data_IF_329338253599
#
_entry.id   IF_329338253599
#
_cell.length_a   1.000
_cell.length_b   1.000
_cell.length_c   1.000
_cell.angle_alpha   90.00
_cell.angle_beta   90.00
_cell.angle_gamma   90.00
#
_symmetry.space_group_name_H-M   'P 1'
#
loop_
_entity.id
_entity.type
_entity.pdbx_description
1 polymer ?
#
# COMPACT_ATOMS: atom_id res chain seq x y z
N UNK A 1 3.76 -11.20 11.19
CA UNK A 1 4.57 -10.89 9.77
C UNK A 1 5.74 -11.56 9.89
N UNK A 2 6.02 -12.56 9.32
CA UNK A 2 7.25 -13.39 9.47
C UNK A 2 8.85 -12.69 8.55
N UNK A 3 8.32 -11.58 7.50
CA UNK A 3 9.82 -10.70 7.56
C UNK A 3 9.40 -9.40 8.19
N UNK A 4 10.30 -8.64 8.17
CA UNK A 4 10.35 -7.45 8.93
C UNK A 4 9.59 -5.94 8.19
N UNK A 5 9.04 -5.28 8.93
CA UNK A 5 8.56 -4.25 8.66
C UNK A 5 9.53 -2.98 8.04
N UNK A 6 9.71 -2.33 6.75
CA UNK A 6 10.60 -1.15 7.06
C UNK A 6 10.15 0.10 7.06
N UNK A 7 10.18 0.39 8.09
CA UNK A 7 10.07 2.47 8.20
C UNK A 7 11.03 2.75 7.87
N UNK A 8 10.38 4.05 6.77
CA UNK A 8 11.32 4.75 6.44
C UNK A 8 10.29 6.35 6.65
N UNK A 9 11.25 7.39 7.47
CA UNK A 9 11.54 8.83 7.67
C UNK A 9 11.91 9.61 6.77
N UNK A 10 11.26 10.49 5.88
CA UNK A 10 11.64 11.27 4.25
C UNK A 10 11.25 12.70 4.72
N UNK A 11 12.09 13.21 4.31
CA UNK A 11 11.51 15.05 4.40
C UNK A 11 11.48 15.46 3.07
N UNK A 12 10.57 16.02 2.65
CA UNK A 12 10.25 16.55 1.00
C UNK A 12 11.14 17.66 0.78
N UNK A 13 12.04 17.70 0.12
CA UNK A 13 13.09 18.88 -0.60
C UNK A 13 12.26 19.72 -1.76
N UNK A 14 11.86 19.87 -2.18
CA UNK A 14 10.57 20.30 -2.99
C UNK A 14 9.47 19.44 -3.02
N UNK A 15 8.59 20.68 -3.70
CA UNK A 15 6.99 20.65 -3.41
C UNK A 15 6.75 20.17 -5.23
N UNK A 16 7.79 20.21 -5.99
CA UNK A 16 7.80 19.98 -7.24
C UNK A 16 8.61 18.56 -7.99
N UNK A 17 9.63 18.62 -6.83
CA UNK A 17 10.75 17.38 -7.39
C UNK A 17 11.44 16.76 -6.69
N UNK A 18 10.85 15.76 -6.61
CA UNK A 18 11.16 14.31 -5.57
C UNK A 18 12.60 13.71 -5.65
N UNK A 19 13.68 14.61 -6.76
CA UNK A 19 15.04 14.20 -6.56
C UNK A 19 15.42 14.95 -5.18
N UNK A 20 14.99 15.82 -4.51
CA UNK A 20 15.47 16.93 -3.13
C UNK A 20 15.15 16.08 -2.07
N UNK A 21 14.08 14.83 -2.44
CA UNK A 21 13.76 14.29 -1.30
C UNK A 21 14.51 13.55 -0.60
N UNK A 22 15.28 14.04 0.95
CA UNK A 22 15.53 13.61 1.75
C UNK A 22 15.01 12.29 2.86
N UNK A 23 16.14 11.16 2.34
CA UNK A 23 15.61 9.97 3.36
C UNK A 23 16.52 10.02 4.69
N UNK A 24 15.71 10.34 6.19
CA UNK A 24 16.60 11.07 7.20
C UNK A 24 17.05 9.38 7.74
N UNK A 25 16.47 8.60 7.56
CA UNK A 25 16.33 6.91 8.73
C UNK A 25 15.32 6.43 7.96
N UNK A 26 15.88 4.73 8.23
CA UNK A 26 15.55 3.51 7.75
C UNK A 26 15.65 2.62 8.52
N UNK A 27 14.49 1.81 8.91
CA UNK A 27 14.64 1.00 10.17
C UNK A 27 14.02 -0.11 10.17
N UNK A 28 14.55 -1.44 10.63
CA UNK A 28 13.60 -2.88 10.26
C UNK A 28 13.08 -3.38 11.02
N UNK A 29 12.17 -3.54 11.66
CA UNK A 29 11.67 -4.12 12.75
C UNK A 29 10.79 -5.74 12.72
N UNK A 30 11.75 -6.57 12.92
CA UNK A 30 10.44 -7.93 13.00
C UNK A 30 11.49 -8.92 13.52
N UNK A 31 10.76 -9.93 13.20
CA UNK A 31 9.78 -11.06 13.07
C UNK A 31 8.47 -10.47 14.10
N UNK A 32 7.25 -9.60 13.23
CA UNK A 32 6.37 -8.76 14.30
C UNK A 32 5.42 -10.23 14.67
N UNK A 33 4.80 -10.02 16.00
CA UNK A 33 3.60 -11.35 16.33
C UNK A 33 2.11 -9.96 16.11
N UNK A 34 1.23 -10.62 16.66
CA UNK A 34 0.30 -9.89 16.81
C UNK A 34 0.18 -9.66 17.84
N UNK A 35 0.41 -8.21 18.16
CA UNK A 35 0.25 -6.94 19.31
C UNK A 35 0.24 -6.01 19.03
N UNK A 36 -0.03 -5.23 20.45
CA UNK A 36 0.52 -3.13 20.32
C UNK A 36 1.86 -3.54 20.19
N UNK A 37 2.52 -2.62 19.53
CA UNK A 37 3.79 -2.35 19.60
C UNK A 37 3.99 -0.84 19.68
N UNK A 38 4.80 -0.16 20.53
CA UNK A 38 5.38 1.21 20.28
C UNK A 38 6.80 1.00 20.54
N UNK A 39 7.62 1.94 19.81
CA UNK A 39 8.90 1.86 19.57
C UNK A 39 9.38 4.10 19.30
N UNK A 40 10.59 4.21 20.06
CA UNK A 40 10.69 5.73 19.48
C UNK A 40 11.46 5.26 17.96
N UNK A 41 11.13 6.72 16.96
CA UNK A 41 11.94 6.90 15.78
C UNK A 41 12.31 7.95 16.15
N UNK A 42 13.90 8.22 15.82
CA UNK A 42 14.47 8.95 15.82
C UNK A 42 15.64 9.64 14.38
N UNK A 43 15.91 10.61 14.25
CA UNK A 43 16.43 10.45 13.26
C UNK A 43 17.19 12.12 13.02
N UNK A 44 18.29 12.34 11.92
CA UNK A 44 19.16 13.47 12.20
C UNK A 44 17.66 14.83 11.62
N UNK A 45 18.59 16.10 11.43
CA UNK A 45 18.06 16.81 10.43
C UNK A 45 18.13 16.41 8.88
N UNK A 46 17.16 17.13 7.61
CA UNK A 46 17.42 17.15 6.51
C UNK A 46 19.32 17.95 6.45
N UNK A 47 19.83 17.72 4.76
CA UNK A 47 20.68 18.54 4.49
C UNK A 47 20.52 19.59 4.01
N UNK A 48 20.25 20.74 4.28
CA UNK A 48 19.66 22.17 4.03
C UNK A 48 20.21 22.34 2.25
N UNK A 49 21.51 22.02 2.38
CA UNK A 49 22.35 22.03 0.85
C UNK A 49 21.49 21.15 -0.08
N UNK A 50 20.64 20.67 0.20
CA UNK A 50 20.18 19.30 -0.53
C UNK A 50 18.24 19.54 -0.77
N UNK A 51 17.92 21.05 -0.26
CA UNK A 51 16.65 21.41 -0.29
C UNK A 51 16.88 22.21 -0.98
N UNK A 52 15.62 22.39 -1.92
CA UNK A 52 15.51 23.62 -3.27
C UNK A 52 15.31 24.93 -2.88
N UNK A 53 16.09 26.05 -2.95
CA UNK A 53 16.38 26.83 -2.33
C UNK A 53 15.08 28.05 -1.53
N UNK A 54 14.38 28.01 -2.57
CA UNK A 54 12.96 28.63 -2.54
C UNK A 54 12.24 27.93 -2.00
N UNK A 55 12.41 26.15 -1.34
CA UNK A 55 11.56 25.85 -0.78
C UNK A 55 12.27 25.40 0.98
N UNK A 56 12.97 26.24 0.87
CA UNK A 56 13.33 26.32 2.61
C UNK A 56 12.80 26.80 3.83
N UNK A 57 11.79 28.03 2.98
CA UNK A 57 11.51 28.54 4.21
C UNK A 57 9.80 28.19 3.51
N UNK A 58 8.98 28.03 4.56
CA UNK A 58 7.42 27.94 4.23
C UNK A 58 6.96 26.88 4.50
N UNK A 59 6.01 26.48 3.49
CA UNK A 59 5.36 24.88 3.95
C UNK A 59 6.08 23.48 3.26
N UNK A 60 6.73 22.70 3.75
CA UNK A 60 6.51 21.26 3.33
C UNK A 60 6.09 20.25 4.14
N UNK A 61 6.76 19.04 3.80
CA UNK A 61 6.48 17.97 4.27
C UNK A 61 6.90 16.82 4.83
N UNK A 62 7.10 16.07 6.01
CA UNK A 62 8.05 15.18 6.46
C UNK A 62 6.55 13.83 6.49
N UNK A 63 7.29 12.68 5.78
CA UNK A 63 6.49 11.40 5.43
C UNK A 63 7.52 10.72 6.11
N UNK A 64 6.42 9.91 7.34
CA UNK A 64 6.50 8.42 7.65
C UNK A 64 5.92 7.30 6.72
N UNK A 65 6.74 6.39 6.36
CA UNK A 65 6.20 5.16 5.45
C UNK A 65 6.30 3.97 5.55
N UNK A 66 5.39 2.80 5.96
CA UNK A 66 5.89 1.44 6.52
C UNK A 66 5.61 0.38 5.44
N UNK A 67 6.48 -0.12 5.29
CA UNK A 67 6.45 -1.50 4.17
C UNK A 67 6.89 -2.89 4.42
N UNK A 68 5.71 -3.68 3.91
CA UNK A 68 6.20 -5.04 4.26
C UNK A 68 6.14 -5.96 2.93
N UNK A 69 7.40 -6.57 2.83
CA UNK A 69 8.17 -7.27 1.45
C UNK A 69 8.06 -6.37 0.08
N UNK A 70 8.54 -5.11 0.41
CA UNK A 70 8.76 -3.97 -0.01
C UNK A 70 8.06 -3.30 -0.61
N UNK A 71 6.46 -3.77 -0.39
CA UNK A 71 5.03 -2.88 -0.73
C UNK A 71 5.00 -1.86 0.50
N UNK A 72 4.86 -0.81 0.36
CA UNK A 72 4.17 0.43 1.29
C UNK A 72 3.20 0.09 1.14
N UNK A 73 2.68 -0.23 2.43
CA UNK A 73 0.86 -0.20 2.71
C UNK A 73 0.42 1.35 4.06
N UNK A 74 1.19 1.73 4.49
CA UNK A 74 0.49 3.10 5.38
C UNK A 74 1.67 4.10 5.25
N UNK A 75 1.23 5.54 4.98
CA UNK A 75 1.76 6.31 4.66
C UNK A 75 1.41 7.56 5.30
N UNK A 76 2.33 7.95 6.75
CA UNK A 76 1.61 9.67 7.24
C UNK A 76 2.46 10.81 7.24
N UNK A 77 1.74 11.62 6.45
CA UNK A 77 2.65 13.09 6.29
C UNK A 77 2.12 13.97 7.39
N UNK A 78 2.80 14.67 7.82
CA UNK A 78 3.12 15.53 8.49
C UNK A 78 3.31 17.26 7.80
N UNK A 79 2.63 18.23 7.91
CA UNK A 79 2.91 19.58 7.35
C UNK A 79 4.19 19.79 8.12
N UNK A 80 4.87 21.02 7.95
CA UNK A 80 6.57 21.27 8.54
C UNK A 80 6.34 22.97 8.04
N UNK A 81 6.19 23.67 9.35
CA UNK A 81 6.40 24.68 8.74
C UNK A 81 7.74 25.34 8.93
N UNK A 82 8.82 26.00 7.69
CA UNK A 82 9.99 26.61 7.90
C UNK A 82 9.54 28.06 8.09
N UNK A 83 10.22 28.56 9.28
CA UNK A 83 10.33 30.19 9.25
C UNK A 83 10.98 30.72 9.94
N UNK A 84 11.17 32.19 9.74
CA UNK A 84 11.89 32.45 11.17
C UNK A 84 10.84 33.17 12.44
N UNK A 85 11.64 32.62 13.63
CA UNK A 85 11.28 33.30 14.85
C UNK A 85 10.84 34.70 14.82
N UNK A 86 11.85 35.45 14.58
CA UNK A 86 12.73 37.16 14.16
C UNK A 86 11.58 37.42 13.41
N UNK A 87 10.39 38.86 14.14
CA UNK A 87 9.69 39.28 13.13
C UNK A 87 9.62 39.95 11.61
N UNK A 88 11.47 41.07 12.26
CA UNK A 88 12.48 41.42 11.24
C UNK A 88 12.30 40.81 9.74
N UNK A 89 12.87 39.51 10.25
CA UNK A 89 13.34 38.45 9.38
C UNK A 89 11.99 37.85 8.40
N UNK A 90 10.57 37.83 9.27
CA UNK A 90 9.39 37.66 8.13
C UNK A 90 8.96 39.11 7.65
N UNK A 91 8.99 39.82 7.93
CA UNK A 91 8.57 41.10 7.34
C UNK A 91 9.86 41.61 6.05
N UNK A 92 10.53 41.49 6.37
CA UNK A 92 11.90 41.94 5.59
C UNK A 92 13.09 41.11 5.26
N UNK A 93 12.27 39.49 4.38
CA UNK A 93 13.36 38.32 4.66
C UNK A 93 14.82 38.80 3.62
N UNK A 94 15.90 38.12 4.12
CA UNK A 94 17.02 38.28 3.65
C UNK A 94 17.09 38.03 1.72
N UNK A 95 17.91 38.16 1.07
CA UNK A 95 18.46 37.47 -0.36
C UNK A 95 18.82 36.46 -0.24
N UNK A 96 19.59 35.71 0.53
CA UNK A 96 19.87 34.33 1.24
C UNK A 96 19.30 33.65 2.55
N UNK A 97 18.64 32.55 2.52
CA UNK A 97 18.26 32.08 3.85
C UNK A 97 19.42 31.66 4.67
N UNK A 98 18.99 32.50 5.99
CA UNK A 98 19.81 32.38 7.32
C UNK A 98 19.67 30.85 7.90
N UNK A 99 19.78 29.97 7.39
CA UNK A 99 19.47 28.83 7.33
C UNK A 99 19.70 28.62 9.26
N UNK A 100 20.45 29.22 10.15
CA UNK A 100 20.69 28.91 11.32
C UNK A 100 19.85 29.65 12.17
N UNK A 101 18.84 30.73 11.59
CA UNK A 101 17.53 31.17 12.25
C UNK A 101 16.40 30.41 12.13
N UNK A 102 16.64 29.54 10.98
CA UNK A 102 15.06 28.93 10.58
C UNK A 102 14.47 28.23 11.81
N UNK A 103 13.12 28.24 12.08
CA UNK A 103 13.00 27.17 13.22
C UNK A 103 11.48 26.18 12.32
N UNK A 104 11.70 25.36 13.06
CA UNK A 104 10.44 23.97 12.04
C UNK A 104 9.30 23.89 13.30
N UNK A 105 8.39 23.68 12.91
CA UNK A 105 7.18 23.74 13.25
C UNK A 105 6.66 22.46 12.20
N UNK A 106 6.39 21.36 13.18
CA UNK A 106 5.72 20.40 12.77
C UNK A 106 4.29 20.03 13.39
N UNK A 107 3.36 20.35 12.18
CA UNK A 107 1.68 19.81 12.91
C UNK A 107 1.00 18.74 13.22
N UNK A 108 1.51 17.94 14.31
CA UNK A 108 1.28 16.79 14.89
C UNK A 108 0.09 16.34 15.25
N UNK A 109 -0.80 17.44 14.88
CA UNK A 109 -2.48 17.04 15.45
C UNK A 109 -2.95 16.95 14.75
N UNK A 110 -2.86 17.34 12.79
CA UNK A 110 -3.15 17.16 11.86
C UNK A 110 -2.95 15.66 11.21
N UNK A 111 -2.02 14.63 11.23
CA UNK A 111 -1.82 14.26 10.30
C UNK A 111 -2.54 13.23 9.28
N UNK A 112 -1.86 12.88 8.03
CA UNK A 112 -2.95 12.72 6.75
C UNK A 112 -2.04 11.16 6.81
N UNK A 113 -3.00 10.59 6.58
CA UNK A 113 -2.99 9.02 6.85
C UNK A 113 -3.54 8.27 5.63
N UNK A 114 -2.52 7.97 4.21
CA UNK A 114 -3.02 7.44 3.28
C UNK A 114 -2.71 5.72 3.48
N UNK A 115 -3.55 4.75 3.19
CA UNK A 115 -3.35 3.46 3.36
C UNK A 115 -3.20 2.97 1.93
N UNK A 116 -2.93 2.22 1.76
CA UNK A 116 -2.95 1.29 0.41
C UNK A 116 -2.49 -0.47 0.71
N UNK A 117 -3.47 -0.88 -0.34
CA UNK A 117 -4.25 -2.20 0.07
C UNK A 117 -2.61 -3.27 -0.49
N UNK A 118 -2.03 -3.64 0.20
CA UNK A 118 -0.78 -4.67 -0.26
C UNK A 118 -1.64 -6.25 -0.03
N UNK A 119 -0.75 -7.57 -0.86
CA UNK A 119 -0.63 -8.87 -0.01
C UNK A 119 0.17 -8.83 0.82
N UNK A 120 -0.54 -9.16 2.33
CA UNK A 120 0.66 -9.55 3.40
C UNK A 120 0.76 -11.04 3.46
N UNK A 121 -0.16 -11.90 2.33
CA UNK A 121 0.06 -13.55 2.48
C UNK A 121 0.27 -14.08 1.53
N UNK A 122 1.37 -13.70 -0.10
CA UNK A 122 1.50 -14.01 -0.93
C UNK A 122 1.65 -15.50 -1.19
N UNK A 123 1.52 -16.71 -0.24
CA UNK A 123 2.31 -18.15 -0.99
C UNK A 123 0.48 -18.94 -0.87
N UNK A 124 -0.29 -17.89 -0.48
CA UNK A 124 -1.83 -18.46 -0.43
C UNK A 124 -2.02 -17.99 -2.03
N UNK A 125 -1.96 -17.74 -2.59
CA UNK A 125 -2.20 -17.20 -4.32
C UNK A 125 -2.47 -18.20 -5.24
N UNK A 126 -1.21 -19.28 -4.61
CA UNK A 126 -1.32 -20.54 -5.95
C UNK A 126 -2.47 -21.65 -5.98
N UNK A 127 -3.72 -21.23 -5.27
CA UNK A 127 -4.43 -22.20 -5.97
C UNK A 127 -6.25 -21.76 -6.54
N UNK A 128 -5.69 -21.13 -7.53
CA UNK A 128 -6.81 -20.33 -8.09
C UNK A 128 -6.71 -20.91 -10.28
N UNK A 129 -6.08 -21.72 -10.78
CA UNK A 129 -6.11 -21.94 -11.60
C UNK A 129 -7.63 -23.19 -11.76
N UNK A 130 -8.68 -22.44 -11.90
CA UNK A 130 -9.47 -23.50 -12.61
C UNK A 130 -9.88 -22.99 -14.14
N UNK A 131 -9.69 -23.98 -14.65
CA UNK A 131 -9.57 -23.83 -16.47
C UNK A 131 -10.80 -23.38 -16.57
N UNK A 132 -10.99 -22.60 -17.82
CA UNK A 132 -13.09 -22.17 -18.19
C UNK A 132 -12.88 -23.38 -18.89
N UNK A 133 -14.33 -23.75 -18.17
CA UNK A 133 -14.42 -25.53 -18.97
C UNK A 133 -15.03 -25.35 -20.11
N UNK A 134 -14.35 -25.75 -21.05
CA UNK A 134 -14.71 -26.04 -22.13
C UNK A 134 -15.40 -27.55 -22.56
N UNK A 135 -16.83 -27.81 -22.97
CA UNK A 135 -17.36 -28.98 -23.30
C UNK A 135 -16.61 -30.19 -24.09
N UNK A 136 -16.22 -31.00 -23.73
CA UNK A 136 -15.72 -32.24 -24.23
C UNK A 136 -17.06 -32.87 -24.99
N UNK A 137 -17.11 -32.68 -25.97
CA UNK A 137 -17.72 -34.16 -26.65
C UNK A 137 -17.04 -35.45 -26.95
N UNK A 138 -17.34 -36.14 -26.27
CA UNK A 138 -16.96 -37.87 -26.61
C UNK A 138 -18.04 -38.91 -27.53
N UNK A 139 -18.30 -38.93 -28.19
CA UNK A 139 -18.73 -40.43 -29.05
C UNK A 139 -18.36 -41.56 -27.97
N UNK A 140 -19.67 -42.28 -28.22
CA UNK A 140 -19.12 -43.95 -27.47
C UNK A 140 -20.54 -44.99 -28.43
N UNK A 141 -20.01 -45.53 -28.76
CA UNK A 141 -21.11 -46.98 -29.59
C UNK A 141 -21.31 -48.26 -28.66
N UNK A 142 -22.02 -48.53 -28.32
CA UNK A 142 -22.29 -49.76 -29.52
C UNK A 142 -24.12 -50.32 -28.70
N UNK A 143 -24.68 -51.23 -29.60
CA UNK A 143 -25.77 -51.57 -29.11
C UNK A 143 -25.73 -53.24 -27.97
N UNK A 144 -27.42 -53.19 -27.47
CA UNK A 144 -27.62 -54.68 -28.31
C UNK A 144 -29.05 -54.97 -27.86
N UNK A 145 -29.86 -55.09 -29.32
CA UNK A 145 -31.16 -56.23 -29.07
C UNK A 145 -30.70 -57.53 -28.70
N UNK A 146 -31.14 -58.48 -28.67
CA UNK A 146 -32.91 -58.48 -29.17
C UNK A 146 -33.87 -59.03 -27.56
N UNK A 147 -35.43 -59.31 -27.75
CA UNK A 147 -35.94 -60.02 -28.46
C UNK A 147 -37.79 -59.91 -28.00
N UNK A 148 -38.58 -59.75 -29.06
CA UNK A 148 -39.34 -60.31 -29.37
C UNK A 148 -40.73 -60.27 -30.41
N UNK A 149 -40.77 -61.24 -31.45
CA UNK A 149 -42.04 -61.10 -32.22
C UNK A 149 -43.58 -61.99 -31.82
N UNK A 150 -44.32 -61.33 -32.36
CA UNK A 150 -45.99 -61.60 -32.42
C UNK A 150 -46.96 -61.67 -30.74
N UNK A 151 -48.08 -60.76 -31.96
CA UNK A 151 -49.80 -60.69 -31.77
C UNK A 151 -50.11 -62.23 -31.14
N UNK A 152 -51.36 -62.34 -30.32
CA UNK A 152 -52.68 -61.23 -30.98
C UNK A 152 -52.97 -61.03 -29.67
N UNK A 153 -54.12 -59.74 -29.67
CA UNK A 153 -55.16 -59.51 -28.97
C UNK A 153 -55.66 -60.61 -27.84
N UNK A 154 -55.90 -59.85 -26.39
CA UNK A 154 -57.65 -60.44 -25.97
C UNK A 154 -57.97 -59.24 -24.56
N UNK A 155 -58.77 -58.72 -24.77
CA UNK A 155 -59.59 -58.14 -24.19
C UNK A 155 -61.04 -58.83 -23.44
N UNK A 156 -61.34 -59.36 -22.14
CA UNK A 156 -61.73 -57.77 -21.97
C UNK A 156 -62.42 -57.89 -19.49
N UNK A 157 -63.16 -57.06 -19.80
CA UNK A 157 -63.33 -56.23 -18.56
C UNK A 157 -62.74 -55.71 -17.36
N UNK A 158 -63.18 -55.10 -16.87
CA UNK A 158 -65.34 -54.17 -16.85
C UNK A 158 -64.57 -52.79 -15.95
N UNK A 159 -65.93 -52.00 -15.84
CA UNK A 159 -67.63 -51.78 -16.11
C UNK A 159 -67.78 -51.02 -17.18
N UNK A 160 -69.16 -50.23 -17.07
CA UNK A 160 -70.52 -50.46 -17.03
C UNK A 160 -71.56 -50.54 -18.18
#
# INVERSE_FOLDING_TARGET
MYVDLEWKLIYVGSAEDETYDQLLESVLVGPVNVGNYRFVFQADPPDPSKIREEDIIGVTVLLLTCSYLGQEFVRVGYYVNNDYDDEQLREEPPQKVLIGKVQRNILTDKPRVTKFPINFHPENSESGDHPPDQPVEAEGIDEPLPSSPNHPSDKPGCEN
#
